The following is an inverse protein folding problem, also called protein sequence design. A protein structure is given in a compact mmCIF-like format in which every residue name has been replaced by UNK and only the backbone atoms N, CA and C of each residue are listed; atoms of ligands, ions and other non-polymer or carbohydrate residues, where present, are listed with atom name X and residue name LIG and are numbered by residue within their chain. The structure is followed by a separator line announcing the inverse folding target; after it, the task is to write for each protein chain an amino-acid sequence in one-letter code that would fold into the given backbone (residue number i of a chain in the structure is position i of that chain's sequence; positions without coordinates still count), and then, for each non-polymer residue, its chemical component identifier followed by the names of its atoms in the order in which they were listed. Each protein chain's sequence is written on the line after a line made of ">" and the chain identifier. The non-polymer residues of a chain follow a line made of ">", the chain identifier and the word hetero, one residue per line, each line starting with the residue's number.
data_IF_736265627302
#
_entry.id   IF_736265627302
#
_cell.length_a   1.000
_cell.length_b   1.000
_cell.length_c   1.000
_cell.angle_alpha   90.00
_cell.angle_beta   90.00
_cell.angle_gamma   90.00
#
_symmetry.space_group_name_H-M   'P 1'
#
loop_
_entity.id
_entity.type
_entity.pdbx_description
1 polymer ?
#
# COMPACT_ATOMS: atom_id res chain seq x y z
N UNK A 1 -29.97 -20.38 -20.52
CA UNK A 1 -29.63 -20.19 -19.14
C UNK A 1 -28.05 -19.92 -19.03
N UNK A 2 -27.07 -18.70 -19.59
CA UNK A 2 -25.81 -19.10 -19.92
C UNK A 2 -24.94 -18.03 -19.09
N UNK A 3 -25.58 -16.64 -19.24
CA UNK A 3 -24.98 -15.47 -19.09
C UNK A 3 -24.39 -15.23 -17.78
N UNK A 4 -25.64 -15.01 -16.88
CA UNK A 4 -25.41 -14.69 -14.84
C UNK A 4 -24.52 -15.57 -14.48
N UNK A 5 -25.10 -17.43 -15.00
CA UNK A 5 -24.43 -18.40 -14.21
C UNK A 5 -22.18 -18.45 -14.86
N UNK A 6 -22.03 -17.61 -16.33
CA UNK A 6 -20.83 -17.49 -15.72
C UNK A 6 -20.30 -16.31 -15.89
N UNK A 7 -21.13 -15.22 -15.63
CA UNK A 7 -20.22 -14.16 -14.68
C UNK A 7 -20.56 -14.64 -12.78
N UNK A 8 -21.31 -15.25 -12.07
CA UNK A 8 -21.07 -15.94 -11.20
C UNK A 8 -19.70 -16.76 -10.93
N UNK A 9 -19.47 -17.53 -11.81
CA UNK A 9 -18.15 -18.77 -11.94
C UNK A 9 -17.05 -17.21 -12.04
N UNK A 10 -16.93 -16.57 -12.88
CA UNK A 10 -15.66 -15.58 -13.09
C UNK A 10 -15.69 -14.50 -11.93
N UNK A 11 -16.60 -14.34 -11.02
CA UNK A 11 -16.50 -13.48 -9.56
C UNK A 11 -15.97 -14.15 -8.84
N UNK A 12 -16.41 -15.96 -8.64
CA UNK A 12 -15.72 -17.01 -7.79
C UNK A 12 -14.37 -17.02 -7.87
N UNK A 13 -14.05 -17.00 -9.15
CA UNK A 13 -12.69 -17.38 -9.72
C UNK A 13 -11.55 -16.24 -9.02
N UNK A 14 -11.98 -14.60 -9.31
CA UNK A 14 -11.29 -13.93 -8.83
C UNK A 14 -10.96 -13.79 -7.10
N UNK A 15 -12.41 -14.09 -6.89
CA UNK A 15 -12.57 -14.21 -5.42
C UNK A 15 -11.48 -15.18 -4.92
N UNK A 16 -11.72 -16.03 -5.37
CA UNK A 16 -10.11 -17.67 -4.88
C UNK A 16 -9.23 -16.93 -5.26
N UNK A 17 -8.69 -16.12 -6.64
CA UNK A 17 -7.25 -15.36 -6.47
C UNK A 17 -6.88 -14.73 -5.71
N UNK A 18 -7.68 -13.71 -5.26
CA UNK A 18 -7.59 -12.56 -4.24
C UNK A 18 -7.60 -13.35 -2.92
N UNK A 19 -8.05 -14.58 -2.32
CA UNK A 19 -8.06 -14.79 -1.04
C UNK A 19 -6.92 -15.55 -0.87
N UNK A 20 -5.76 -16.14 -1.82
CA UNK A 20 -4.69 -16.29 -1.99
C UNK A 20 -3.59 -15.46 -2.14
N UNK A 21 -4.04 -13.45 -2.26
CA UNK A 21 -3.43 -12.86 -2.14
C UNK A 21 -3.25 -12.15 -0.75
N UNK A 22 -2.18 -12.43 0.15
CA UNK A 22 -1.53 -11.87 1.36
C UNK A 22 -1.33 -12.89 2.13
N UNK A 23 -1.24 -14.08 2.13
CA UNK A 23 -0.34 -15.11 2.57
C UNK A 23 1.00 -14.37 3.44
N UNK A 24 1.20 -15.26 3.93
CA UNK A 24 2.92 -15.09 4.21
C UNK A 24 3.61 -15.07 3.21
N UNK A 25 4.32 -14.21 2.54
CA UNK A 25 5.09 -14.21 1.47
C UNK A 25 6.75 -14.74 2.28
N UNK A 26 7.46 -15.63 0.98
CA UNK A 26 8.76 -15.77 0.99
C UNK A 26 9.37 -14.84 1.27
N UNK A 27 10.46 -14.19 2.33
CA UNK A 27 11.37 -13.47 2.13
C UNK A 27 12.24 -13.73 1.12
N UNK A 28 12.55 -12.98 0.39
CA UNK A 28 13.41 -13.54 -1.04
C UNK A 28 14.24 -11.91 -1.20
N UNK A 29 15.82 -12.30 -0.78
CA UNK A 29 16.82 -11.17 -1.24
C UNK A 29 17.03 -11.48 -2.82
N UNK A 30 16.45 -12.64 -3.90
CA UNK A 30 16.69 -12.30 -4.95
C UNK A 30 15.97 -11.31 -5.78
N UNK A 31 15.09 -10.85 -5.06
CA UNK A 31 14.09 -9.75 -6.00
C UNK A 31 14.68 -7.92 -6.40
N UNK A 32 15.15 -7.84 -7.20
CA UNK A 32 15.58 -6.88 -7.50
C UNK A 32 15.12 -5.47 -7.30
N UNK A 33 14.83 -4.76 -6.47
CA UNK A 33 13.78 -3.57 -6.11
C UNK A 33 14.82 -2.39 -6.83
N UNK A 34 14.10 -2.17 -8.15
CA UNK A 34 14.87 -1.01 -9.03
C UNK A 34 14.74 0.49 -8.52
N UNK A 35 15.89 1.08 -8.10
CA UNK A 35 15.45 2.73 -8.08
C UNK A 35 15.59 3.68 -9.67
N UNK A 36 14.39 4.70 -9.45
CA UNK A 36 14.33 5.25 -10.35
C UNK A 36 14.53 6.69 -10.42
N UNK A 37 15.62 7.26 -10.95
CA UNK A 37 15.32 8.83 -11.16
C UNK A 37 14.36 9.76 -11.89
N UNK A 38 13.66 10.35 -10.74
CA UNK A 38 12.44 11.05 -11.25
C UNK A 38 13.09 12.54 -11.26
N UNK A 39 14.04 13.07 -11.03
CA UNK A 39 14.49 13.94 -11.50
C UNK A 39 14.75 14.69 -12.65
N UNK A 40 14.45 15.96 -12.99
CA UNK A 40 14.13 16.61 -14.43
C UNK A 40 13.56 16.22 -15.24
N UNK A 41 11.93 15.63 -14.61
CA UNK A 41 11.04 14.65 -15.38
C UNK A 41 10.49 15.36 -16.81
N UNK A 42 10.57 16.63 -16.81
CA UNK A 42 10.01 17.22 -18.07
C UNK A 42 10.79 17.01 -18.88
N UNK A 43 12.38 16.77 -18.89
CA UNK A 43 13.42 16.92 -20.20
C UNK A 43 13.80 14.99 -20.49
N UNK A 44 13.67 14.53 -19.10
CA UNK A 44 13.43 12.89 -18.97
C UNK A 44 12.38 12.11 -19.23
N UNK A 45 11.01 12.50 -19.68
CA UNK A 45 9.69 12.03 -19.42
C UNK A 45 9.91 10.58 -20.28
N UNK A 46 10.55 10.15 -21.48
CA UNK A 46 10.62 9.45 -22.21
C UNK A 46 11.51 8.28 -21.67
N UNK A 47 12.60 8.15 -21.25
CA UNK A 47 13.07 7.40 -20.70
C UNK A 47 13.32 7.32 -19.33
N UNK A 48 12.31 7.69 -18.50
CA UNK A 48 11.83 7.42 -17.50
C UNK A 48 10.50 6.66 -17.58
N UNK A 49 9.79 6.76 -18.64
CA UNK A 49 9.02 5.60 -19.29
C UNK A 49 9.14 4.49 -19.70
N UNK A 50 10.38 4.15 -20.14
CA UNK A 50 11.11 3.00 -20.60
C UNK A 50 12.03 2.63 -19.14
N UNK A 51 12.59 3.47 -18.11
CA UNK A 51 12.97 2.37 -17.28
C UNK A 51 11.43 1.86 -16.58
N UNK A 52 10.42 2.46 -16.02
CA UNK A 52 9.26 1.64 -16.39
C UNK A 52 8.36 0.84 -16.14
N UNK A 53 8.38 0.48 -18.27
CA UNK A 53 8.44 -0.41 -19.03
C UNK A 53 9.15 -1.47 -18.95
N UNK A 54 10.42 -1.42 -18.75
CA UNK A 54 11.12 -2.53 -19.39
C UNK A 54 11.51 -3.55 -18.02
N UNK A 55 10.89 -3.41 -16.77
CA UNK A 55 10.62 -4.02 -15.82
C UNK A 55 9.85 -5.14 -15.80
N UNK A 56 8.88 -5.02 -17.14
CA UNK A 56 7.68 -6.10 -17.16
C UNK A 56 7.93 -7.61 -16.48
N UNK A 57 8.73 -7.89 -15.63
CA UNK A 57 8.67 -9.01 -15.05
C UNK A 57 9.21 -8.78 -13.58
N UNK A 58 7.92 -8.42 -12.51
CA UNK A 58 7.85 -9.07 -11.40
C UNK A 58 7.96 -7.67 -10.08
N UNK A 59 8.70 -7.09 -10.67
CA UNK A 59 8.69 -6.18 -9.21
C UNK A 59 8.14 -4.82 -9.40
N UNK A 60 7.00 -4.64 -8.73
CA UNK A 60 6.26 -3.54 -8.89
C UNK A 60 7.06 -2.24 -7.82
N UNK A 61 7.37 -2.67 -7.08
CA UNK A 61 8.05 -1.44 -6.14
C UNK A 61 9.27 -0.88 -6.76
N UNK A 62 9.05 0.72 -6.53
CA UNK A 62 10.21 1.23 -7.04
C UNK A 62 10.16 2.28 -5.68
N UNK A 63 11.07 2.39 -5.48
CA UNK A 63 11.85 3.06 -5.25
C UNK A 63 11.61 4.77 -5.81
N UNK A 64 10.87 5.55 -5.50
CA UNK A 64 11.11 6.64 -6.19
C UNK A 64 12.52 7.54 -5.73
N UNK A 65 12.76 8.40 -6.34
CA UNK A 65 13.76 9.33 -5.89
C UNK A 65 13.70 10.38 -4.04
N UNK A 66 14.93 10.56 -3.50
CA UNK A 66 15.19 11.20 -2.48
C UNK A 66 13.82 12.31 -1.97
N UNK A 67 13.19 11.88 -1.15
CA UNK A 67 11.69 13.23 -1.17
C UNK A 67 11.70 14.54 -0.98
N UNK A 68 11.47 15.31 -1.46
CA UNK A 68 11.06 16.42 -1.52
C UNK A 68 11.73 17.23 0.34
N UNK A 69 10.93 16.24 0.64
CA UNK A 69 11.35 16.20 2.35
C UNK A 69 12.73 15.76 2.92
N UNK A 70 13.66 16.23 3.38
CA UNK A 70 14.67 16.37 4.59
C UNK A 70 14.63 14.76 4.89
N UNK A 71 15.60 14.48 5.68
CA UNK A 71 15.66 13.24 6.02
C UNK A 71 15.00 13.44 7.79
N UNK A 72 15.20 14.80 7.93
CA UNK A 72 14.40 15.30 9.26
C UNK A 72 13.55 15.24 9.26
N UNK A 73 12.79 16.26 8.40
CA UNK A 73 11.03 16.24 8.38
C UNK A 73 10.57 14.94 7.84
N UNK A 74 11.01 13.89 7.53
CA UNK A 74 10.38 12.66 7.03
C UNK A 74 10.17 11.91 8.71
N UNK A 75 11.54 12.06 9.83
CA UNK A 75 11.56 11.76 10.98
C UNK A 75 10.55 11.86 12.36
N UNK A 76 10.70 13.48 11.93
CA UNK A 76 9.44 14.53 12.40
C UNK A 76 8.26 13.83 12.15
N UNK A 77 7.58 13.59 10.78
CA UNK A 77 6.35 12.82 10.78
C UNK A 77 6.04 12.06 11.36
N UNK A 78 7.13 11.17 11.25
CA UNK A 78 7.17 9.49 12.17
C UNK A 78 7.24 9.46 13.80
N UNK A 79 8.03 10.57 14.52
CA UNK A 79 7.54 10.99 15.47
C UNK A 79 6.33 11.35 15.97
N UNK A 80 6.00 12.49 15.40
CA UNK A 80 4.74 13.18 15.73
C UNK A 80 3.35 11.85 15.12
N UNK A 81 3.42 11.12 14.14
CA UNK A 81 2.63 9.65 14.04
C UNK A 81 2.49 8.53 15.26
N UNK A 82 3.94 8.25 15.85
CA UNK A 82 4.40 7.70 17.26
C UNK A 82 3.23 8.44 18.11
N UNK A 83 3.85 9.72 18.55
CA UNK A 83 3.27 10.39 19.68
C UNK A 83 1.63 10.53 19.41
N UNK A 84 0.97 10.79 18.54
CA UNK A 84 -0.76 10.75 18.40
C UNK A 84 -1.04 9.33 18.51
N UNK A 85 -0.11 7.69 18.04
CA UNK A 85 -0.54 6.32 18.34
C UNK A 85 -0.78 6.26 19.97
N UNK A 86 0.40 7.10 20.80
CA UNK A 86 0.32 6.31 21.79
C UNK A 86 -0.66 7.15 23.23
N UNK A 87 -1.22 8.04 22.53
CA UNK A 87 -1.94 8.89 23.02
C UNK A 87 -3.60 7.64 23.11
N UNK A 88 -4.36 8.23 24.84
CA UNK A 88 -5.28 6.66 25.06
C UNK A 88 -6.46 7.11 23.94
N UNK A 89 -7.40 6.22 23.91
CA UNK A 89 -8.22 6.31 22.73
C UNK A 89 -9.40 7.04 23.12
N UNK A 90 -9.24 7.19 23.98
CA UNK A 90 -10.73 8.45 24.33
C UNK A 90 -10.22 10.07 23.37
N UNK A 91 -9.01 10.24 23.27
CA UNK A 91 -8.13 11.33 22.74
C UNK A 91 -8.40 11.34 21.44
N UNK A 92 -7.84 10.00 20.74
CA UNK A 92 -7.96 9.54 18.94
C UNK A 92 -9.63 9.61 18.51
N UNK A 93 -10.69 9.31 19.66
CA UNK A 93 -11.95 9.09 18.96
C UNK A 93 -12.30 10.26 18.72
N UNK A 94 -12.18 11.55 19.65
CA UNK A 94 -12.02 12.90 18.72
C UNK A 94 -12.14 13.25 17.53
N UNK A 95 -11.23 12.64 16.81
CA UNK A 95 -10.86 12.62 15.22
C UNK A 95 -11.49 11.90 14.28
N UNK A 96 -12.57 11.17 14.42
CA UNK A 96 -13.19 10.26 13.20
C UNK A 96 -12.76 10.61 12.23
N UNK A 97 -12.74 9.53 11.16
CA UNK A 97 -12.52 9.52 9.64
C UNK A 97 -13.96 10.02 8.93
N UNK A 98 -13.84 11.00 8.72
CA UNK A 98 -14.59 11.90 7.51
C UNK A 98 -13.96 12.53 6.33
N UNK A 99 -14.49 12.01 5.54
CA UNK A 99 -13.92 12.51 3.95
C UNK A 99 -12.37 12.24 3.92
N UNK A 100 -12.21 10.69 4.57
CA UNK A 100 -10.96 10.25 3.45
C UNK A 100 -9.89 10.48 4.86
N UNK A 101 -9.76 11.71 6.09
CA UNK A 101 -9.41 11.90 6.73
C UNK A 101 -9.33 11.83 8.18
N UNK A 102 -8.96 11.33 8.96
CA UNK A 102 -9.07 11.02 10.66
C UNK A 102 -8.98 9.81 11.26
N UNK A 103 -9.02 9.69 12.29
CA UNK A 103 -8.84 8.55 13.18
C UNK A 103 -9.72 7.50 12.96
N UNK A 104 -8.97 5.43 12.50
CA UNK A 104 -9.60 4.82 11.97
C UNK A 104 -8.87 3.90 12.63
N UNK A 105 -9.86 2.68 13.36
CA UNK A 105 -9.07 1.73 13.96
C UNK A 105 -9.82 0.40 13.99
N UNK A 106 -8.82 -0.90 13.84
CA UNK A 106 -9.38 -2.11 13.75
C UNK A 106 -10.83 -2.17 12.43
N UNK A 107 -11.52 -1.06 11.81
CA UNK A 107 -12.66 -1.61 11.33
C UNK A 107 -12.66 -1.66 9.88
N UNK A 108 -11.57 -1.87 8.84
CA UNK A 108 -11.76 -2.72 7.85
C UNK A 108 -11.67 -4.67 7.72
N UNK A 109 -12.90 -5.01 7.44
CA UNK A 109 -12.25 -6.31 7.65
C UNK A 109 -12.26 -6.64 5.59
N UNK A 110 -11.19 -7.46 5.38
CA UNK A 110 -10.90 -7.49 4.44
C UNK A 110 -11.75 -8.60 3.65
N UNK A 111 -12.68 -8.76 2.60
CA UNK A 111 -13.61 -9.19 2.06
C UNK A 111 -13.20 -10.94 1.66
N UNK A 112 -12.13 -10.97 1.39
CA UNK A 112 -10.89 -11.83 0.74
C UNK A 112 -10.85 -13.00 1.74
N UNK A 113 -10.05 -12.30 2.89
CA UNK A 113 -9.85 -13.05 3.84
C UNK A 113 -10.97 -13.76 5.19
N UNK A 114 -12.01 -12.13 5.27
CA UNK A 114 -12.93 -11.87 6.28
C UNK A 114 -12.37 -12.08 8.03
N UNK A 115 -10.54 -11.34 7.46
CA UNK A 115 -9.98 -10.68 8.86
C UNK A 115 -9.52 -9.23 9.44
N UNK A 116 -9.90 -9.14 10.12
CA UNK A 116 -9.78 -8.08 10.60
C UNK A 116 -8.41 -7.41 9.78
N UNK A 117 -8.26 -6.29 9.45
CA UNK A 117 -6.94 -5.50 8.94
C UNK A 117 -5.99 -4.98 10.34
N UNK A 118 -5.41 -5.95 10.98
CA UNK A 118 -4.74 -5.21 12.60
C UNK A 118 -3.23 -4.53 11.24
N UNK A 119 -3.75 -3.40 12.02
CA UNK A 119 -3.04 -1.81 11.50
C UNK A 119 -2.41 -1.47 12.44
N UNK A 120 -1.06 -2.63 13.33
CA UNK A 120 -0.98 -2.30 14.59
C UNK A 120 0.55 -1.55 13.73
N UNK A 121 1.39 -0.07 14.79
CA UNK A 121 2.83 0.18 14.59
C UNK A 121 4.05 -0.97 14.81
N UNK A 122 4.72 -1.11 14.16
CA UNK A 122 5.65 -1.74 14.18
C UNK A 122 6.76 -1.57 15.27
N UNK A 123 6.69 -2.17 16.47
CA UNK A 123 7.47 -1.74 17.83
C UNK A 123 8.86 -2.19 17.39
#
# INVERSE_FOLDING_TARGET
>A
MNATTQNQRYALQELEKEALMGAEGEETFAREVRCIDLSNFAARKNDIAEQLWGGGGGDRLLPGQPSRYSAAEIRQAFSMTEAFFDLPDEVKRQYPLAGNAGWESKAQVRPSTRTRIKKSPIR
#
